data_IF_980779688612
#
_entry.id   IF_980779688612
#
_cell.length_a   1.000
_cell.length_b   1.000
_cell.length_c   1.000
_cell.angle_alpha   90.00
_cell.angle_beta   90.00
_cell.angle_gamma   90.00
#
_symmetry.space_group_name_H-M   'P 1'
#
loop_
_entity.id
_entity.type
_entity.pdbx_description
1 polymer ?
#
# COMPACT_ATOMS: atom_id res chain seq x y z
N UNK A 1 -20.65 -17.49 1.70
CA UNK A 1 -19.42 -16.64 2.70
C UNK A 1 -17.67 -16.71 2.16
N UNK A 2 -17.40 -17.45 1.22
CA UNK A 2 -16.28 -17.45 0.26
C UNK A 2 -16.19 -16.01 -0.41
N UNK A 3 -16.92 -15.53 -1.01
CA UNK A 3 -16.76 -14.45 -1.99
C UNK A 3 -16.94 -13.28 -1.20
N UNK A 4 -17.29 -12.94 0.20
CA UNK A 4 -17.31 -11.84 0.99
C UNK A 4 -15.61 -12.16 1.02
N UNK A 5 -15.00 -12.91 1.63
CA UNK A 5 -13.57 -12.81 1.71
C UNK A 5 -12.45 -12.67 0.64
N UNK A 6 -12.62 -13.21 0.00
CA UNK A 6 -12.18 -13.03 -1.71
C UNK A 6 -12.34 -11.42 -1.92
N UNK A 7 -13.33 -11.07 -2.04
CA UNK A 7 -13.80 -9.01 -1.96
C UNK A 7 -12.83 -8.58 -0.99
N UNK A 8 -12.79 -8.68 0.73
CA UNK A 8 -12.20 -7.94 1.37
C UNK A 8 -10.97 -8.28 1.35
N UNK A 9 -10.10 -9.32 0.79
CA UNK A 9 -8.67 -9.54 0.30
C UNK A 9 -8.26 -8.54 -0.99
N UNK A 10 -9.16 -8.79 -1.98
CA UNK A 10 -8.74 -8.00 -2.80
C UNK A 10 -8.59 -6.54 -2.94
N UNK A 11 -10.01 -6.05 -2.01
CA UNK A 11 -9.40 -4.59 -1.20
C UNK A 11 -8.31 -3.80 -0.69
N UNK A 12 -7.90 -5.12 0.29
CA UNK A 12 -7.18 -4.74 1.30
C UNK A 12 -5.76 -5.05 0.50
N UNK A 13 -5.55 -5.53 -0.99
CA UNK A 13 -4.48 -5.61 -1.63
C UNK A 13 -4.78 -4.15 -1.90
N UNK A 14 -5.71 -3.63 -2.93
CA UNK A 14 -5.53 -2.46 -3.97
C UNK A 14 -5.22 -1.40 -2.24
N UNK A 15 -5.45 -1.31 -1.47
CA UNK A 15 -4.93 -0.25 -0.59
C UNK A 15 -3.58 -0.09 -0.63
N UNK A 16 -2.86 -0.97 -0.94
CA UNK A 16 -1.07 -1.05 -0.77
C UNK A 16 -0.71 -1.57 -1.87
N UNK A 17 -1.14 -1.33 -3.05
CA UNK A 17 -0.98 -0.95 -4.15
C UNK A 17 -0.57 0.06 -4.95
N UNK A 18 -0.25 0.44 -4.39
CA UNK A 18 0.22 2.22 -4.60
C UNK A 18 1.49 2.42 -4.69
N UNK A 19 2.17 2.92 -5.70
CA UNK A 19 4.03 3.05 -5.68
C UNK A 19 3.92 4.09 -4.55
N UNK A 20 3.47 5.27 -3.93
CA UNK A 20 3.62 6.27 -2.86
C UNK A 20 3.75 5.19 -1.63
N UNK A 21 2.74 4.14 -0.89
CA UNK A 21 2.66 3.41 -0.32
C UNK A 21 4.17 2.80 0.15
N UNK A 22 4.44 2.01 -1.00
CA UNK A 22 5.55 1.27 -1.15
C UNK A 22 7.00 2.22 -0.86
N UNK A 23 6.69 3.32 -1.91
CA UNK A 23 8.07 4.54 -1.68
C UNK A 23 8.38 4.50 0.18
N UNK A 24 6.67 4.67 1.07
CA UNK A 24 6.03 5.47 2.11
C UNK A 24 7.17 4.64 3.18
N UNK A 25 6.62 3.09 3.08
CA UNK A 25 7.82 1.86 3.69
C UNK A 25 9.18 1.56 3.67
N UNK A 26 9.01 1.85 1.92
CA UNK A 26 11.05 2.04 2.09
C UNK A 26 11.57 3.05 2.64
N UNK A 27 11.08 4.29 2.69
CA UNK A 27 11.56 5.80 3.16
C UNK A 27 11.49 5.22 4.94
N UNK A 28 10.80 4.87 5.62
CA UNK A 28 10.72 4.65 6.72
C UNK A 28 11.70 3.74 7.19
N UNK A 29 11.64 2.06 6.49
CA UNK A 29 12.63 1.39 7.17
C UNK A 29 14.32 2.19 6.55
N UNK A 30 14.48 2.94 5.47
CA UNK A 30 15.73 3.29 5.38
C UNK A 30 16.24 4.78 6.33
N UNK A 31 15.18 5.04 7.18
CA UNK A 31 15.24 6.24 7.63
C UNK A 31 15.29 7.62 7.18
N UNK A 32 15.04 8.00 5.70
CA UNK A 32 15.02 8.77 4.81
C UNK A 32 13.45 10.11 4.57
N UNK A 33 13.78 10.64 3.93
CA UNK A 33 12.54 11.36 3.75
C UNK A 33 11.33 10.50 2.15
N UNK A 34 10.16 10.43 2.73
CA UNK A 34 9.60 9.69 1.31
C UNK A 34 9.64 10.77 0.59
N UNK A 35 9.40 10.36 -1.06
CA UNK A 35 9.12 11.36 -2.22
C UNK A 35 7.88 10.32 -2.46
N UNK A 36 6.45 11.27 -2.30
CA UNK A 36 5.34 10.86 -3.02
C UNK A 36 5.11 12.20 -4.26
N UNK A 37 4.59 10.77 -5.24
CA UNK A 37 4.27 11.25 -6.42
C UNK A 37 3.41 12.16 -7.07
N UNK A 38 2.41 12.14 -6.25
CA UNK A 38 0.59 11.86 -6.38
C UNK A 38 0.03 12.57 -5.21
N UNK A 39 0.88 13.57 -4.37
CA UNK A 39 0.16 14.12 -3.27
C UNK A 39 -1.28 14.58 -2.92
#
# INVERSE_FOLDING_TARGET
LSDGLMFERRMFHALFSTEDQKEGMDAFLNKREAKFRNA
#
